data_IF_818351859478
#
_entry.id   IF_818351859478
#
_cell.length_a   1.000
_cell.length_b   1.000
_cell.length_c   1.000
_cell.angle_alpha   90.00
_cell.angle_beta   90.00
_cell.angle_gamma   90.00
#
_symmetry.space_group_name_H-M   'P 1'
#
loop_
_entity.id
_entity.type
_entity.pdbx_description
1 polymer ?
#
# COMPACT_ATOMS: atom_id res chain seq x y z
N UNK A 1 5.54 40.64 -33.25
CA UNK A 1 5.42 39.67 -32.65
C UNK A 1 5.37 38.30 -33.38
N UNK A 2 6.56 37.72 -33.61
CA UNK A 2 6.94 36.24 -34.36
C UNK A 2 6.85 34.93 -33.02
N UNK A 3 5.56 34.50 -33.18
CA UNK A 3 5.82 33.49 -32.46
C UNK A 3 6.72 32.37 -32.70
N UNK A 4 7.81 32.14 -31.77
CA UNK A 4 8.94 31.33 -32.12
C UNK A 4 8.14 29.72 -32.54
N UNK A 5 7.34 29.39 -33.36
CA UNK A 5 6.77 28.30 -33.32
C UNK A 5 7.72 26.83 -33.38
N UNK A 6 9.06 27.36 -33.74
CA UNK A 6 10.11 26.22 -34.22
C UNK A 6 10.30 25.46 -32.46
N UNK A 7 10.85 26.43 -31.64
CA UNK A 7 11.36 26.55 -30.79
C UNK A 7 9.87 25.33 -29.81
N UNK A 8 9.08 26.05 -29.82
CA UNK A 8 7.73 25.27 -29.00
C UNK A 8 7.44 24.01 -29.85
N UNK A 9 7.77 23.53 -31.15
CA UNK A 9 7.61 22.22 -31.65
C UNK A 9 9.06 21.55 -31.23
N UNK A 10 10.36 22.10 -30.99
CA UNK A 10 11.13 21.07 -30.69
C UNK A 10 11.07 20.72 -29.06
N UNK A 11 10.73 22.17 -28.45
CA UNK A 11 10.06 21.82 -27.00
C UNK A 11 9.14 20.56 -26.39
N UNK A 12 7.96 20.66 -27.29
CA UNK A 12 7.12 19.55 -27.34
C UNK A 12 7.72 18.15 -28.24
N UNK A 13 8.38 18.25 -28.70
CA UNK A 13 9.12 16.73 -29.34
C UNK A 13 9.57 16.11 -27.92
N UNK A 14 10.79 16.95 -27.51
CA UNK A 14 11.74 16.65 -25.79
C UNK A 14 10.34 16.65 -25.04
N UNK A 15 9.51 17.01 -25.07
CA UNK A 15 8.54 16.65 -23.94
C UNK A 15 7.83 15.05 -24.15
N UNK A 16 7.52 15.18 -25.29
CA UNK A 16 6.63 13.65 -25.60
C UNK A 16 7.68 12.85 -25.25
N UNK A 17 8.89 12.92 -25.79
CA UNK A 17 9.68 11.93 -25.42
C UNK A 17 10.58 11.64 -24.12
N UNK A 18 10.48 12.32 -23.66
CA UNK A 18 10.60 12.57 -22.22
C UNK A 18 9.06 11.74 -21.27
N UNK A 19 7.93 11.85 -21.84
CA UNK A 19 7.17 11.47 -21.37
C UNK A 19 6.82 10.26 -21.65
N UNK A 20 6.90 9.76 -22.81
CA UNK A 20 7.04 8.56 -23.36
C UNK A 20 7.99 7.45 -22.16
N UNK A 21 9.39 7.87 -22.43
CA UNK A 21 10.13 7.31 -21.63
C UNK A 21 10.02 7.36 -20.16
N UNK A 22 9.49 7.94 -19.35
CA UNK A 22 9.18 8.23 -17.87
C UNK A 22 8.16 6.98 -17.88
N UNK A 23 6.91 7.45 -18.82
CA UNK A 23 5.58 6.17 -18.63
C UNK A 23 6.46 4.63 -18.91
N UNK A 24 7.30 4.67 -19.97
CA UNK A 24 7.63 2.92 -20.60
C UNK A 24 8.98 2.79 -18.66
N UNK A 25 9.57 3.24 -18.62
CA UNK A 25 10.55 3.41 -17.16
C UNK A 25 9.20 3.12 -15.77
N UNK A 26 8.18 3.88 -15.63
CA UNK A 26 7.61 3.50 -14.47
C UNK A 26 6.99 1.94 -14.97
N UNK A 27 6.44 1.83 -15.89
CA UNK A 27 5.80 0.20 -16.57
C UNK A 27 6.58 -0.54 -16.29
N UNK A 28 8.08 -0.51 -16.62
CA UNK A 28 8.96 -1.59 -16.11
C UNK A 28 9.33 -1.70 -14.87
N UNK A 29 8.93 -0.58 -14.08
CA UNK A 29 9.94 -0.58 -12.52
C UNK A 29 8.23 -1.61 -11.96
N UNK A 30 7.40 -0.73 -11.70
CA UNK A 30 5.68 -1.67 -11.36
C UNK A 30 5.71 -2.95 -11.40
N UNK A 31 6.07 -3.65 -12.67
CA UNK A 31 6.02 -4.78 -13.10
C UNK A 31 7.14 -5.55 -12.64
N UNK A 32 8.17 -4.92 -12.49
CA UNK A 32 9.36 -6.06 -11.52
C UNK A 32 9.03 -5.76 -10.10
N UNK A 33 8.51 -4.98 -9.65
CA UNK A 33 7.82 -4.69 -8.28
C UNK A 33 7.04 -5.50 -7.80
N UNK A 34 6.13 -6.18 -8.61
CA UNK A 34 4.75 -7.01 -8.34
C UNK A 34 5.51 -8.28 -9.03
N UNK A 35 6.26 -8.29 -9.25
CA UNK A 35 7.29 -9.71 -9.67
C UNK A 35 8.02 -10.05 -8.71
N UNK A 36 9.02 -8.84 -7.67
CA UNK A 36 10.02 -9.22 -6.61
C UNK A 36 9.64 -9.20 -5.34
N UNK A 37 8.40 -8.00 -5.44
CA UNK A 37 7.71 -7.92 -4.00
C UNK A 37 6.21 -9.21 -4.06
N UNK A 38 6.17 -9.96 -3.23
CA UNK A 38 4.92 -10.55 -3.01
C UNK A 38 4.35 -9.53 -2.69
N UNK A 39 2.55 -9.61 -3.21
CA UNK A 39 1.88 -8.28 -2.61
C UNK A 39 1.77 -8.18 -1.16
N UNK A 40 1.79 -7.23 -0.49
CA UNK A 40 2.32 -6.64 0.66
C UNK A 40 1.21 -6.93 1.08
N UNK A 41 1.65 -8.29 2.22
CA UNK A 41 0.31 -8.74 2.96
C UNK A 41 -0.02 -8.51 3.94
N UNK A 42 0.39 -7.15 4.24
CA UNK A 42 -0.11 -6.47 5.40
C UNK A 42 -0.33 -4.60 4.67
N UNK A 43 -0.57 -4.75 3.39
CA UNK A 43 -1.52 -3.67 2.89
C UNK A 43 -2.84 -3.63 3.85
N UNK A 44 -2.82 -2.88 4.81
CA UNK A 44 -4.20 -1.87 5.83
C UNK A 44 -5.29 -2.05 4.84
N UNK A 45 -6.30 -2.17 4.80
CA UNK A 45 -7.74 -2.24 4.35
C UNK A 45 -7.67 -0.92 4.42
N UNK A 46 -7.95 -0.22 3.41
CA UNK A 46 -8.25 1.21 3.55
C UNK A 46 -9.83 1.24 3.56
N UNK A 47 -10.68 0.91 4.68
CA UNK A 47 -12.01 1.02 5.35
C UNK A 47 -11.90 1.30 6.62
N UNK A 48 -12.57 1.59 7.17
CA UNK A 48 -13.31 1.86 8.57
C UNK A 48 -13.20 0.79 9.66
N UNK A 49 -12.06 -0.10 10.05
CA UNK A 49 -12.52 -1.05 11.15
C UNK A 49 -13.36 -0.95 12.44
N UNK A 50 -14.18 -1.55 12.25
CA UNK A 50 -15.34 -1.78 13.80
C UNK A 50 -15.20 -2.69 14.00
N UNK A 51 -14.00 -2.21 15.12
CA UNK A 51 -13.38 -3.00 16.36
C UNK A 51 -14.22 -3.92 17.03
N UNK A 52 -14.80 -4.50 16.69
CA UNK A 52 -16.04 -5.06 17.49
C UNK A 52 -15.48 -5.85 19.28
N UNK A 53 -15.69 -4.41 19.97
CA UNK A 53 -15.41 -4.44 21.57
C UNK A 53 -16.83 -5.03 21.14
N UNK A 54 -17.59 -6.03 21.47
CA UNK A 54 -18.49 -6.29 22.56
C UNK A 54 -18.13 -7.65 22.69
N UNK A 55 -17.53 -7.77 24.27
CA UNK A 55 -17.71 -8.94 25.30
C UNK A 55 -16.63 -8.68 26.69
N UNK A 56 -16.27 -6.99 27.05
CA UNK A 56 -15.25 -6.66 28.07
C UNK A 56 -16.13 -6.59 29.05
N UNK A 57 -17.93 -6.65 29.23
CA UNK A 57 -18.78 -6.68 30.23
C UNK A 57 -19.27 -7.36 30.54
N UNK A 58 -18.42 -8.87 30.89
CA UNK A 58 -19.00 -9.88 31.24
C UNK A 58 -18.26 -9.95 32.57
N UNK A 59 -18.74 -9.99 33.72
CA UNK A 59 -18.08 -10.10 35.34
C UNK A 59 -17.66 -10.68 35.74
N UNK A 60 -16.69 -12.02 35.04
CA UNK A 60 -16.44 -13.40 35.60
C UNK A 60 -14.57 -12.94 35.35
N UNK A 61 -13.98 -12.90 36.75
CA UNK A 61 -12.68 -13.07 36.61
C UNK A 61 -11.71 -13.43 35.70
N UNK A 62 -11.02 -12.39 35.44
CA UNK A 62 -10.23 -12.49 34.63
C UNK A 62 -8.50 -13.68 35.29
N UNK A 63 -8.88 -14.72 35.06
CA UNK A 63 -8.07 -15.71 35.18
C UNK A 63 -6.61 -15.51 34.66
N UNK A 64 -5.70 -15.34 35.02
CA UNK A 64 -4.07 -14.84 34.40
C UNK A 64 -4.22 -16.05 33.55
N UNK A 65 -4.47 -17.40 33.96
CA UNK A 65 -4.33 -18.55 32.71
C UNK A 65 -4.87 -18.10 31.07
N UNK A 66 -6.56 -17.47 31.38
CA UNK A 66 -6.68 -17.57 30.45
C UNK A 66 -6.24 -15.92 29.52
N UNK A 67 -5.99 -15.25 29.95
CA UNK A 67 -5.08 -14.33 29.38
C UNK A 67 -3.67 -14.42 28.86
N UNK A 68 -3.15 -15.41 29.03
CA UNK A 68 -1.76 -16.37 28.98
C UNK A 68 -2.21 -17.11 27.93
N UNK A 69 -2.88 -17.73 27.79
CA UNK A 69 -3.82 -18.76 26.81
C UNK A 69 -3.75 -18.11 25.57
N UNK A 70 -4.41 -16.47 25.46
CA UNK A 70 -4.96 -15.67 24.44
C UNK A 70 -3.61 -15.01 23.65
N UNK A 71 -2.88 -14.79 24.97
CA UNK A 71 -1.49 -13.76 24.22
C UNK A 71 -0.70 -15.18 23.43
N UNK A 72 -0.72 -16.49 23.86
CA UNK A 72 0.24 -17.13 23.12
C UNK A 72 -0.19 -17.40 22.03
N UNK A 73 -1.57 -17.51 22.11
CA UNK A 73 -2.86 -17.93 20.71
C UNK A 73 -2.05 -16.76 19.61
N UNK A 74 -2.07 -15.73 20.27
CA UNK A 74 -2.00 -13.87 19.39
C UNK A 74 -0.34 -14.75 18.36
N UNK A 75 0.68 -15.06 19.47
CA UNK A 75 1.77 -14.99 18.90
C UNK A 75 1.88 -16.10 18.30
N UNK A 76 1.10 -17.23 17.98
CA UNK A 76 0.93 -18.25 17.01
C UNK A 76 0.07 -18.20 16.19
N UNK A 77 -0.85 -17.28 16.53
CA UNK A 77 -2.00 -16.85 14.76
C UNK A 77 -1.14 -16.03 14.15
N UNK A 78 -0.97 -14.71 14.59
CA UNK A 78 -0.46 -13.64 14.58
C UNK A 78 -1.40 -12.44 14.19
N UNK A 79 -2.64 -12.78 14.90
CA UNK A 79 -3.71 -11.82 14.36
C UNK A 79 -3.81 -10.72 15.59
#
# INVERSE_FOLDING_TARGET
MGFPYRRMMEALRFLLLFVTCSLLSYGIITLLAEKLLPADPYHEPHGNAVKVVKLINSPQTQDLDGYLARLQLFYLTGE
#
